data_IF_594242626362
#
_entry.id   IF_594242626362
#
_cell.length_a   1.000
_cell.length_b   1.000
_cell.length_c   1.000
_cell.angle_alpha   90.00
_cell.angle_beta   90.00
_cell.angle_gamma   90.00
#
_symmetry.space_group_name_H-M   'P 1'
#
loop_
_entity.id
_entity.type
_entity.pdbx_description
1 polymer ?
#
# COMPACT_ATOMS: atom_id res chain seq x y z
N UNK A 1 68.43 60.11 -23.06
CA UNK A 1 68.89 58.44 -22.66
C UNK A 1 67.48 58.05 -22.56
N UNK A 2 66.31 57.90 -23.28
CA UNK A 2 66.39 56.47 -23.41
C UNK A 2 65.72 55.00 -22.30
N UNK A 3 64.82 55.01 -23.06
CA UNK A 3 64.29 54.09 -22.21
C UNK A 3 62.58 53.85 -22.23
N UNK A 4 62.02 53.24 -23.63
CA UNK A 4 62.16 51.87 -23.83
C UNK A 4 60.16 51.18 -23.11
N UNK A 5 59.38 50.78 -24.01
CA UNK A 5 58.34 50.89 -23.97
C UNK A 5 58.36 49.31 -23.77
N UNK A 6 58.04 48.39 -22.71
CA UNK A 6 57.35 46.60 -23.07
C UNK A 6 56.90 46.33 -23.78
N UNK A 7 56.99 45.40 -24.84
CA UNK A 7 56.09 45.02 -26.05
C UNK A 7 55.04 43.93 -25.37
N UNK A 8 53.93 43.79 -26.21
CA UNK A 8 53.06 43.01 -26.47
C UNK A 8 53.57 41.57 -26.30
N UNK A 9 53.92 40.44 -25.62
CA UNK A 9 53.98 39.25 -25.69
C UNK A 9 52.56 38.62 -25.51
N UNK A 10 52.42 37.87 -26.77
CA UNK A 10 50.62 37.16 -26.63
C UNK A 10 51.08 35.47 -25.83
N UNK A 11 50.70 35.80 -24.86
CA UNK A 11 50.49 34.70 -24.21
C UNK A 11 49.71 33.41 -24.90
N UNK A 12 49.83 32.57 -25.59
CA UNK A 12 49.43 31.53 -26.20
C UNK A 12 48.25 31.23 -24.98
N UNK A 13 47.65 30.80 -24.82
CA UNK A 13 46.86 30.08 -24.03
C UNK A 13 46.64 28.68 -24.56
N UNK A 14 47.86 27.63 -24.08
CA UNK A 14 47.33 26.32 -24.41
C UNK A 14 46.26 25.55 -22.97
N UNK A 15 44.90 25.56 -23.90
CA UNK A 15 43.95 25.05 -23.48
C UNK A 15 44.31 23.18 -23.74
N UNK A 16 44.67 22.96 -22.06
CA UNK A 16 45.11 21.58 -22.09
C UNK A 16 43.59 21.03 -22.08
N UNK A 17 43.20 20.87 -23.25
CA UNK A 17 42.09 19.82 -23.38
C UNK A 17 42.50 18.28 -22.74
N UNK A 18 42.63 18.35 -21.35
CA UNK A 18 42.60 16.44 -20.84
C UNK A 18 41.24 16.35 -21.09
N UNK A 19 41.08 15.19 -22.59
CA UNK A 19 40.27 14.60 -22.92
C UNK A 19 41.00 13.15 -22.32
N UNK A 20 39.85 12.98 -21.15
CA UNK A 20 39.97 11.43 -20.75
C UNK A 20 39.48 10.67 -21.77
N UNK A 21 40.52 9.98 -22.70
CA UNK A 21 40.51 8.71 -23.23
C UNK A 21 40.07 7.49 -22.31
N UNK A 22 38.81 7.27 -22.17
CA UNK A 22 38.41 6.31 -21.51
C UNK A 22 39.25 5.13 -22.23
N UNK A 23 40.55 5.02 -21.97
CA UNK A 23 41.44 3.84 -22.41
C UNK A 23 40.71 2.35 -22.11
N UNK A 24 39.88 2.13 -23.57
CA UNK A 24 39.41 0.83 -23.88
C UNK A 24 41.16 -0.27 -23.56
N UNK A 25 40.67 -0.86 -22.60
CA UNK A 25 41.78 -1.99 -22.36
C UNK A 25 41.74 -3.22 -23.84
N UNK A 26 40.35 -3.08 -24.24
CA UNK A 26 40.42 -4.28 -25.81
C UNK A 26 40.13 -5.29 -24.74
N UNK A 27 39.41 -5.75 -23.53
CA UNK A 27 39.70 -6.96 -22.88
C UNK A 27 38.28 -7.71 -23.62
N UNK A 28 38.42 -8.69 -23.87
CA UNK A 28 37.24 -9.73 -24.13
C UNK A 28 36.68 -10.24 -23.14
N UNK A 29 35.75 -10.25 -22.59
CA UNK A 29 34.99 -10.74 -21.21
C UNK A 29 34.24 -11.79 -21.88
N UNK A 30 34.35 -13.16 -21.37
CA UNK A 30 33.30 -13.96 -21.72
C UNK A 30 32.30 -14.15 -20.99
N UNK A 31 31.55 -14.33 -21.56
CA UNK A 31 30.14 -14.42 -20.71
C UNK A 31 30.28 -15.62 -19.49
N UNK A 32 30.27 -14.79 -18.04
CA UNK A 32 30.00 -16.59 -17.43
C UNK A 32 28.88 -17.36 -17.50
N UNK A 33 27.47 -16.84 -17.59
CA UNK A 33 26.65 -17.16 -18.04
C UNK A 33 25.73 -17.01 -18.99
N UNK A 34 24.87 -17.82 -20.14
CA UNK A 34 24.35 -17.38 -20.94
C UNK A 34 22.53 -17.27 -20.01
N UNK A 35 22.32 -16.25 -20.08
CA UNK A 35 20.84 -16.09 -19.76
C UNK A 35 19.65 -16.91 -21.10
N UNK A 36 18.56 -17.52 -20.30
CA UNK A 36 17.65 -17.41 -21.63
C UNK A 36 16.38 -16.53 -21.42
N UNK A 37 15.81 -16.18 -22.68
CA UNK A 37 14.96 -15.28 -22.38
C UNK A 37 13.48 -15.94 -21.91
N UNK A 38 12.88 -15.31 -20.38
CA UNK A 38 11.84 -15.64 -20.30
C UNK A 38 10.90 -14.73 -20.28
N UNK A 39 9.74 -15.18 -20.48
CA UNK A 39 8.13 -14.44 -20.29
C UNK A 39 8.14 -13.77 -19.53
N UNK A 40 7.63 -12.71 -18.58
CA UNK A 40 7.44 -12.35 -17.61
C UNK A 40 6.20 -11.78 -18.01
N UNK A 41 5.03 -12.22 -17.37
CA UNK A 41 4.15 -11.68 -16.86
C UNK A 41 3.94 -10.43 -15.58
N UNK A 42 3.32 -9.87 -15.95
CA UNK A 42 3.08 -8.25 -14.66
C UNK A 42 2.00 -8.90 -13.50
N UNK A 43 1.41 -9.75 -14.23
CA UNK A 43 0.45 -10.03 -12.76
C UNK A 43 -0.81 -9.31 -12.35
N UNK A 44 -0.48 -8.35 -14.07
CA UNK A 44 -1.96 -6.93 -13.87
C UNK A 44 -2.86 -7.51 -15.17
N UNK A 45 -2.51 -8.82 -15.70
CA UNK A 45 -3.34 -9.01 -17.20
C UNK A 45 -5.34 -9.06 -16.85
N UNK A 46 -5.23 -9.50 -15.64
CA UNK A 46 -6.81 -9.78 -15.20
C UNK A 46 -7.88 -8.36 -14.78
N UNK A 47 -6.71 -7.10 -15.17
CA UNK A 47 -7.43 -5.75 -14.43
C UNK A 47 -7.18 -4.57 -15.47
N UNK A 48 -7.95 -3.84 -15.31
CA UNK A 48 -8.22 -2.67 -15.88
C UNK A 48 -7.90 -1.58 -15.34
N UNK A 49 -6.54 -0.76 -15.83
CA UNK A 49 -6.46 0.77 -15.40
C UNK A 49 -7.39 1.67 -15.33
N UNK A 50 -8.28 2.30 -14.19
CA UNK A 50 -9.26 2.79 -14.57
C UNK A 50 -8.61 4.83 -14.09
N UNK A 51 -7.26 4.49 -13.67
CA UNK A 51 -5.95 5.81 -13.40
C UNK A 51 -4.94 4.99 -13.91
N UNK A 52 -4.02 6.57 -14.17
CA UNK A 52 -2.84 6.16 -14.68
C UNK A 52 -2.18 7.74 -14.58
N UNK A 53 -1.11 7.30 -13.40
CA UNK A 53 -0.42 9.52 -13.54
C UNK A 53 0.84 9.13 -12.96
N UNK A 54 1.45 10.11 -13.33
CA UNK A 54 3.03 10.12 -12.68
C UNK A 54 2.87 11.03 -11.47
N UNK A 55 3.37 10.37 -10.44
CA UNK A 55 3.44 10.80 -9.26
C UNK A 55 5.03 10.41 -8.16
N UNK A 56 5.19 10.95 -7.33
CA UNK A 56 6.37 10.32 -6.22
C UNK A 56 5.98 10.16 -5.02
N UNK A 57 5.77 8.98 -4.29
CA UNK A 57 5.40 8.56 -3.34
C UNK A 57 6.37 8.45 -2.09
N UNK A 58 6.02 8.79 -0.69
CA UNK A 58 6.34 9.40 0.21
C UNK A 58 5.58 7.95 1.57
N UNK A 59 6.64 7.78 2.42
CA UNK A 59 6.35 7.05 3.39
C UNK A 59 6.92 7.25 4.63
N UNK A 60 5.89 7.69 5.49
CA UNK A 60 6.03 8.66 7.36
C UNK A 60 6.95 6.83 7.77
N UNK A 61 8.20 7.59 8.29
CA UNK A 61 8.79 6.57 8.96
C UNK A 61 8.80 7.04 10.66
N UNK A 62 8.04 5.89 11.61
CA UNK A 62 7.70 6.57 12.78
C UNK A 62 8.73 6.15 13.52
N UNK A 63 9.77 5.87 13.89
CA UNK A 63 10.88 5.68 13.73
C UNK A 63 11.63 7.58 14.02
N UNK A 64 12.01 7.89 12.93
CA UNK A 64 12.35 9.18 12.66
C UNK A 64 11.66 10.30 13.01
N UNK A 65 9.91 10.13 12.76
CA UNK A 65 9.32 10.98 12.71
C UNK A 65 9.29 11.57 11.77
N UNK A 66 9.53 11.50 10.32
CA UNK A 66 9.84 11.71 8.90
C UNK A 66 9.57 11.68 7.89
N UNK A 67 9.09 11.77 6.76
CA UNK A 67 8.55 11.67 5.44
C UNK A 67 9.81 11.03 4.96
N UNK A 68 10.33 9.61 4.47
CA UNK A 68 11.68 9.32 3.12
C UNK A 68 10.47 8.92 1.85
N UNK A 69 11.05 8.95 0.65
CA UNK A 69 11.35 8.88 -0.44
C UNK A 69 11.03 7.52 -0.84
N UNK A 70 10.01 6.52 -1.41
CA UNK A 70 9.71 5.51 -1.68
C UNK A 70 9.70 4.89 -2.69
N UNK A 71 9.46 6.10 -3.68
CA UNK A 71 9.19 5.97 -4.95
C UNK A 71 9.08 6.98 -5.81
N UNK A 72 9.25 7.05 -7.14
CA UNK A 72 9.14 7.99 -8.01
C UNK A 72 8.35 6.69 -9.96
N UNK A 73 7.76 7.36 -9.76
CA UNK A 73 6.86 6.77 -10.93
C UNK A 73 5.23 7.08 -11.65
N UNK A 74 4.70 5.92 -11.91
CA UNK A 74 3.43 5.52 -12.69
C UNK A 74 2.59 4.78 -11.19
N UNK A 75 1.32 5.67 -10.87
CA UNK A 75 0.57 5.14 -10.13
C UNK A 75 -0.33 4.66 -10.68
N UNK A 76 -1.33 3.94 -10.33
CA UNK A 76 -2.20 3.39 -11.31
C UNK A 76 -3.84 2.38 -10.32
N UNK A 77 -4.47 2.79 -10.42
CA UNK A 77 -6.01 2.01 -9.73
C UNK A 77 -6.23 1.09 -11.01
N UNK A 78 -6.32 -0.34 -10.40
CA UNK A 78 -6.47 -1.42 -11.33
C UNK A 78 -7.77 -1.62 -10.66
N UNK A 79 -8.46 -2.21 -11.72
CA UNK A 79 -9.79 -2.73 -10.91
C UNK A 79 -9.48 -4.28 -12.13
N UNK A 80 -10.04 -5.65 -11.05
CA UNK A 80 -10.20 -6.78 -11.45
C UNK A 80 -11.74 -6.92 -12.95
N UNK A 81 -11.13 -7.36 -13.55
CA UNK A 81 -12.36 -7.59 -14.62
C UNK A 81 -13.15 -8.51 -14.38
N UNK A 82 -13.40 -9.63 -13.25
CA UNK A 82 -13.86 -10.64 -12.40
C UNK A 82 -14.91 -10.08 -11.20
N UNK A 83 -13.90 -9.78 -10.09
CA UNK A 83 -14.27 -9.46 -9.13
C UNK A 83 -14.71 -8.16 -8.48
N UNK A 84 -13.99 -7.07 -9.49
CA UNK A 84 -14.34 -5.90 -9.40
C UNK A 84 -13.84 -4.93 -8.11
N UNK A 85 -13.17 -5.59 -7.81
CA UNK A 85 -12.20 -5.20 -6.55
C UNK A 85 -10.95 -4.45 -7.23
N UNK A 86 -10.14 -3.13 -6.73
CA UNK A 86 -9.74 -2.31 -7.04
C UNK A 86 -8.36 -2.48 -6.26
N UNK A 87 -6.93 -2.40 -6.61
CA UNK A 87 -5.98 -1.84 -5.88
C UNK A 87 -5.26 -0.64 -6.67
N UNK A 88 -4.35 -0.41 -5.76
CA UNK A 88 -3.53 0.43 -5.89
C UNK A 88 -2.22 0.26 -6.39
N UNK A 89 -1.59 0.12 -7.57
CA UNK A 89 0.05 -0.46 -7.72
C UNK A 89 0.92 1.18 -8.23
N UNK A 90 1.85 1.45 -7.65
CA UNK A 90 2.91 1.96 -8.13
C UNK A 90 4.18 1.59 -8.55
N UNK A 91 4.40 1.78 -9.64
CA UNK A 91 6.09 1.22 -9.84
C UNK A 91 7.01 1.92 -10.08
N UNK A 92 8.05 1.95 -9.84
CA UNK A 92 9.29 2.74 -10.02
C UNK A 92 9.83 2.81 -11.33
N UNK A 93 9.89 4.23 -11.76
CA UNK A 93 10.36 4.89 -12.98
C UNK A 93 12.24 3.76 -12.97
N UNK A 94 12.51 3.42 -14.37
CA UNK A 94 13.63 2.91 -15.06
C UNK A 94 13.43 1.27 -14.39
N UNK A 95 13.34 1.38 -13.07
CA UNK A 95 13.72 -0.32 -12.11
C UNK A 95 12.75 -0.86 -12.10
N UNK A 96 11.31 -0.68 -12.50
CA UNK A 96 10.07 -1.04 -12.58
C UNK A 96 9.80 -1.90 -11.16
N UNK A 97 10.10 -1.82 -10.17
CA UNK A 97 9.96 -2.41 -9.01
C UNK A 97 8.97 -1.57 -8.16
N UNK A 98 8.14 -2.33 -7.79
CA UNK A 98 6.71 -2.13 -7.14
C UNK A 98 7.22 -1.16 -5.75
N UNK A 99 6.27 0.04 -5.72
CA UNK A 99 6.01 0.71 -4.14
C UNK A 99 5.66 0.79 -3.31
N UNK A 100 4.12 0.74 -3.88
CA UNK A 100 2.85 0.95 -3.66
C UNK A 100 2.20 -0.92 -4.00
N UNK A 101 1.83 -1.25 -3.30
CA UNK A 101 0.76 -2.78 -4.05
C UNK A 101 -0.19 -3.09 -2.62
N UNK A 102 -1.64 -1.89 -2.62
CA UNK A 102 -2.28 -2.08 -1.64
C UNK A 102 -4.12 -2.43 -2.43
N UNK A 103 -5.20 -2.40 -1.37
CA UNK A 103 -6.18 -2.73 -2.30
C UNK A 103 -6.75 -1.22 -1.64
N UNK A 104 -7.81 -0.56 -2.21
CA UNK A 104 -8.81 0.05 -1.77
C UNK A 104 -9.90 0.03 -1.28
N UNK A 105 -9.84 0.03 0.05
CA UNK A 105 -10.83 -0.56 1.02
C UNK A 105 -11.60 0.50 1.43
N UNK A 106 -13.30 0.44 1.74
CA UNK A 106 -14.46 1.17 2.21
C UNK A 106 -13.73 2.02 3.30
N UNK A 107 -13.20 1.74 3.94
CA UNK A 107 -12.81 2.27 5.44
C UNK A 107 -11.27 3.43 5.00
N UNK A 108 -10.73 3.30 3.56
CA UNK A 108 -9.54 3.83 3.28
C UNK A 108 -10.06 5.63 3.31
N UNK A 109 -9.55 6.19 3.70
CA UNK A 109 -9.94 8.09 3.77
C UNK A 109 -8.03 8.58 3.17
N UNK A 110 -8.73 9.62 1.91
CA UNK A 110 -7.70 10.08 1.08
C UNK A 110 -7.81 11.48 1.61
N UNK A 111 -6.59 12.43 2.27
CA UNK A 111 -6.98 13.93 2.63
C UNK A 111 -5.92 14.79 1.77
N UNK A 112 -5.91 15.66 1.83
CA UNK A 112 -5.23 16.55 1.22
C UNK A 112 -4.15 16.88 2.85
N UNK A 113 -2.48 17.24 1.80
CA UNK A 113 -1.54 17.20 2.67
C UNK A 113 -1.74 18.67 3.31
N UNK A 114 -2.08 18.96 4.88
CA UNK A 114 -1.83 20.19 4.92
C UNK A 114 -0.65 21.45 4.84
N UNK A 115 0.15 21.60 3.63
CA UNK A 115 1.09 22.06 3.19
C UNK A 115 1.68 22.43 1.50
N UNK A 116 0.53 20.98 0.95
CA UNK A 116 1.07 20.71 -0.14
C UNK A 116 -0.17 20.76 -1.12
N UNK A 117 -1.01 21.73 -1.99
CA UNK A 117 -2.00 21.26 -2.64
C UNK A 117 -2.28 19.96 -3.61
N UNK A 118 -0.93 20.19 -4.34
CA UNK A 118 -0.21 18.81 -5.17
C UNK A 118 -0.42 17.29 -4.44
N UNK A 119 -0.58 17.79 -3.19
CA UNK A 119 0.11 16.47 -2.41
C UNK A 119 -1.37 16.01 -1.66
N UNK A 120 -1.17 14.65 -1.56
CA UNK A 120 -2.30 13.70 -0.60
C UNK A 120 -2.00 13.06 0.71
N UNK A 121 -3.13 12.52 1.33
CA UNK A 121 -2.07 11.26 2.41
C UNK A 121 -3.08 10.39 2.84
N UNK A 122 -2.80 9.44 3.14
CA UNK A 122 -3.51 8.38 3.54
C UNK A 122 -3.19 6.95 4.07
N UNK A 123 -4.05 5.90 4.95
CA UNK A 123 -3.26 4.77 5.38
C UNK A 123 -3.23 3.93 5.07
N UNK A 124 -2.34 2.71 4.77
CA UNK A 124 -3.12 1.10 3.69
C UNK A 124 -2.28 0.17 4.44
N UNK A 125 -2.91 -0.86 4.41
CA UNK A 125 -1.86 -1.96 4.70
C UNK A 125 -1.45 -2.63 3.32
N UNK A 126 0.27 -2.10 3.44
CA UNK A 126 0.46 -2.32 1.93
C UNK A 126 1.64 -3.59 1.68
N UNK A 127 1.38 -4.43 0.55
CA UNK A 127 2.45 -5.40 -0.05
C UNK A 127 3.64 -5.22 -0.77
N UNK A 128 3.95 -4.21 -1.37
CA UNK A 128 5.00 -3.65 -1.69
C UNK A 128 6.23 -4.46 -1.79
N UNK A 129 6.65 -4.92 -0.54
CA UNK A 129 7.84 -5.72 -0.33
C UNK A 129 7.88 -7.17 -0.25
N UNK A 130 6.48 -7.65 -0.59
CA UNK A 130 6.21 -8.61 -0.32
C UNK A 130 5.71 -9.49 1.22
N UNK A 131 5.08 -8.83 1.80
CA UNK A 131 4.61 -8.92 3.52
C UNK A 131 4.13 -7.84 3.44
N UNK A 132 3.23 -7.79 4.40
CA UNK A 132 1.94 -6.94 4.38
C UNK A 132 2.77 -5.94 6.04
N UNK A 133 1.99 -4.71 5.26
CA UNK A 133 2.82 -3.57 6.50
C UNK A 133 1.75 -2.69 6.32
N UNK A 134 1.89 -2.33 7.47
CA UNK A 134 0.54 -0.66 7.82
C UNK A 134 1.55 0.36 7.62
N UNK A 135 1.21 0.96 6.56
CA UNK A 135 2.27 2.13 6.10
C UNK A 135 0.89 3.23 5.97
N UNK A 136 1.92 4.96 6.52
CA UNK A 136 1.10 6.37 6.04
C UNK A 136 1.98 6.66 5.05
N UNK A 137 1.41 6.88 3.67
CA UNK A 137 1.47 7.29 2.96
C UNK A 137 1.53 8.87 2.20
N UNK A 138 2.27 9.43 1.49
CA UNK A 138 1.96 10.73 1.27
C UNK A 138 2.38 10.80 -0.43
N UNK A 139 1.48 11.26 -1.71
CA UNK A 139 2.13 10.78 -3.00
C UNK A 139 2.17 12.79 -3.54
N UNK A 140 2.59 12.98 -4.13
CA UNK A 140 3.04 14.31 -4.89
C UNK A 140 2.73 14.07 -6.14
N UNK A 141 2.08 14.61 -6.98
CA UNK A 141 1.65 15.37 -8.51
C UNK A 141 2.76 16.28 -8.81
N UNK A 142 2.39 16.33 -10.10
CA UNK A 142 2.86 17.53 -10.71
C UNK A 142 2.18 18.74 -10.92
N UNK A 143 0.60 18.34 -11.00
CA UNK A 143 -0.67 19.33 -10.57
C UNK A 143 -1.79 18.99 -9.58
N UNK A 144 -2.46 20.11 -9.71
CA UNK A 144 -3.62 19.76 -8.21
C UNK A 144 -4.53 19.27 -8.76
N UNK A 145 -4.54 19.37 -10.05
CA UNK A 145 -6.00 18.28 -10.86
C UNK A 145 -5.45 17.22 -10.51
N UNK A 146 -4.15 16.59 -11.05
CA UNK A 146 -3.78 15.26 -10.62
C UNK A 146 -4.46 15.27 -9.24
N UNK A 147 -3.61 15.61 -8.63
CA UNK A 147 -3.58 15.26 -7.12
C UNK A 147 -5.49 15.25 -6.57
N UNK A 148 -6.62 16.30 -7.26
CA UNK A 148 -7.61 15.92 -6.84
C UNK A 148 -8.70 14.90 -7.52
N UNK A 149 -8.20 14.54 -8.55
CA UNK A 149 -8.67 13.41 -9.37
C UNK A 149 -7.93 12.25 -8.87
N UNK A 150 -7.34 11.79 -8.46
CA UNK A 150 -6.83 10.73 -7.43
C UNK A 150 -7.35 11.07 -6.16
N UNK A 151 -7.83 11.49 -5.54
CA UNK A 151 -8.56 11.92 -4.32
C UNK A 151 -9.68 11.75 -4.56
N UNK A 152 -10.30 12.10 -5.62
CA UNK A 152 -11.93 11.68 -5.77
C UNK A 152 -12.07 10.03 -6.50
N UNK A 153 -11.31 9.83 -7.21
CA UNK A 153 -11.35 8.28 -7.75
C UNK A 153 -11.37 7.26 -6.47
N UNK A 154 -9.78 7.37 -5.69
CA UNK A 154 -9.52 6.76 -4.45
C UNK A 154 -11.17 6.86 -3.36
N UNK A 155 -11.47 7.73 -3.66
CA UNK A 155 -13.13 8.16 -2.87
C UNK A 155 -14.07 7.34 -3.21
N UNK A 156 -14.71 7.39 -4.44
CA UNK A 156 -15.47 7.00 -5.32
C UNK A 156 -15.38 5.46 -5.27
N UNK A 157 -14.53 5.12 -5.27
CA UNK A 157 -13.38 3.59 -5.36
C UNK A 157 -14.04 3.33 -4.13
N UNK A 158 -13.70 3.76 -2.89
CA UNK A 158 -13.96 2.95 -1.56
C UNK A 158 -15.35 2.98 -1.50
N UNK A 159 -16.22 4.24 -1.65
CA UNK A 159 -17.53 4.34 -1.55
C UNK A 159 -18.33 2.83 -2.33
N UNK A 160 -18.03 2.71 -3.55
CA UNK A 160 -18.24 1.45 -4.42
C UNK A 160 -17.95 0.22 -3.95
N UNK A 161 -16.91 0.03 -2.93
CA UNK A 161 -16.63 -1.36 -2.60
C UNK A 161 -17.65 -1.51 -0.77
N UNK A 162 -18.24 -0.38 -0.66
CA UNK A 162 -18.79 -0.70 0.44
C UNK A 162 -20.01 -0.96 0.32
N UNK A 163 -20.73 -0.30 -0.62
CA UNK A 163 -22.13 -1.01 -1.54
C UNK A 163 -22.36 -2.26 -1.64
N UNK A 164 -21.38 -2.69 -2.26
CA UNK A 164 -21.44 -4.05 -2.94
C UNK A 164 -20.80 -5.07 -1.92
N UNK A 165 -20.51 -4.71 -0.68
CA UNK A 165 -20.17 -6.07 0.88
C UNK A 165 -21.35 -5.72 1.07
N UNK A 166 -22.37 -4.39 1.31
CA UNK A 166 -23.73 -4.30 2.12
C UNK A 166 -24.52 -5.06 1.17
N UNK A 167 -24.44 -5.13 -0.10
CA UNK A 167 -25.10 -6.01 -1.25
C UNK A 167 -25.08 -7.67 -0.59
N UNK A 168 -24.03 -7.97 -0.94
CA UNK A 168 -23.40 -9.15 -0.47
C UNK A 168 -23.99 -9.67 0.65
N UNK A 169 -23.63 -9.09 1.89
CA UNK A 169 -23.87 -9.39 3.23
C UNK A 169 -25.88 -9.63 3.28
N UNK A 170 -26.52 -8.62 2.74
CA UNK A 170 -27.80 -8.72 2.66
C UNK A 170 -27.79 -9.71 1.85
N UNK A 171 -28.01 -10.30 0.67
CA UNK A 171 -28.06 -11.34 0.13
C UNK A 171 -28.04 -12.95 0.73
N UNK A 172 -26.38 -12.35 1.37
CA UNK A 172 -25.85 -13.69 2.05
C UNK A 172 -27.06 -14.10 3.25
N UNK A 173 -27.14 -13.02 4.20
CA UNK A 173 -28.43 -13.51 5.29
C UNK A 173 -29.65 -13.68 5.08
N UNK A 174 -30.14 -13.72 3.82
CA UNK A 174 -31.05 -13.52 3.38
C UNK A 174 -31.53 -15.05 3.02
N UNK A 175 -30.24 -15.54 2.06
CA UNK A 175 -30.09 -16.95 1.82
C UNK A 175 -30.47 -18.01 3.12
N UNK A 176 -29.35 -17.51 4.38
CA UNK A 176 -29.30 -18.42 5.19
C UNK A 176 -30.52 -18.53 6.15
N UNK A 177 -31.28 -17.13 6.14
CA UNK A 177 -32.87 -17.40 6.59
C UNK A 177 -34.11 -18.17 5.99
N UNK A 178 -34.05 -18.05 4.87
CA UNK A 178 -34.37 -19.02 4.18
C UNK A 178 -34.42 -20.43 4.10
N UNK A 179 -33.20 -20.99 4.37
CA UNK A 179 -32.59 -21.96 4.52
C UNK A 179 -32.94 -22.77 6.62
N UNK A 180 -33.43 -21.56 6.79
CA UNK A 180 -34.04 -21.65 8.61
C UNK A 180 -35.30 -22.17 8.28
N UNK A 181 -36.41 -21.82 7.31
CA UNK A 181 -37.70 -21.63 7.79
C UNK A 181 -37.97 -23.35 6.66
N UNK A 182 -37.77 -24.21 7.75
CA UNK A 182 -38.35 -25.30 7.30
C UNK A 182 -39.39 -26.12 7.66
N UNK A 183 -40.91 -26.10 7.41
CA UNK A 183 -42.03 -26.27 6.93
C UNK A 183 -42.53 -27.02 8.57
N UNK A 184 -43.66 -26.70 9.91
CA UNK A 184 -44.14 -27.28 10.45
C UNK A 184 -45.20 -28.64 9.65
N UNK A 185 -44.49 -29.43 10.19
CA UNK A 185 -45.62 -30.78 9.94
C UNK A 185 -46.33 -31.61 11.08
N UNK A 186 -47.22 -31.33 11.14
CA UNK A 186 -48.61 -31.61 12.17
C UNK A 186 -48.23 -32.93 12.95
N UNK A 187 -48.78 -33.19 13.92
CA UNK A 187 -48.97 -34.15 14.69
C UNK A 187 -49.79 -35.05 14.46
N UNK A 188 -48.96 -36.92 14.69
CA UNK A 188 -49.85 -37.76 15.29
C UNK A 188 -49.34 -38.37 16.24
N UNK A 189 -50.27 -39.09 17.50
CA UNK A 189 -49.78 -39.46 18.76
C UNK A 189 -49.39 -40.90 18.84
N UNK A 190 -48.55 -41.06 20.05
CA UNK A 190 -48.81 -42.34 20.72
C UNK A 190 -47.66 -42.52 21.95
N UNK A 191 -48.73 -42.07 23.31
CA UNK A 191 -48.57 -42.53 24.62
C UNK A 191 -47.37 -43.73 24.86
N UNK A 192 -46.48 -44.27 26.11
CA UNK A 192 -46.40 -43.45 27.55
C UNK A 192 -45.11 -44.01 28.15
N UNK A 193 -45.45 -44.88 29.11
CA UNK A 193 -44.43 -43.48 29.93
C UNK A 193 -43.08 -43.98 31.31
N UNK A 194 -42.29 -43.48 31.52
CA UNK A 194 -42.14 -43.25 33.03
C UNK A 194 -41.48 -42.09 33.46
N UNK A 195 -41.22 -41.81 34.47
CA UNK A 195 -40.83 -40.40 35.05
C UNK A 195 -39.81 -40.62 36.17
N UNK A 196 -39.71 -39.56 37.12
CA UNK A 196 -38.91 -38.33 37.44
C UNK A 196 -37.94 -38.26 38.30
N UNK A 197 -36.94 -37.86 37.90
CA UNK A 197 -35.94 -37.51 39.49
C UNK A 197 -35.44 -35.74 39.30
N UNK A 198 -35.95 -34.89 40.07
CA UNK A 198 -35.31 -33.95 40.50
C UNK A 198 -33.77 -33.92 40.95
N UNK A 199 -33.01 -32.67 41.17
CA UNK A 199 -32.70 -32.19 42.49
C UNK A 199 -31.59 -31.17 41.40
N UNK A 200 -31.86 -29.47 42.61
CA UNK A 200 -31.18 -28.60 42.74
C UNK A 200 -29.93 -28.76 42.89
N UNK A 201 -29.49 -27.53 43.17
CA UNK A 201 -28.24 -26.71 44.15
C UNK A 201 -26.99 -26.12 43.25
N UNK A 202 -26.10 -25.22 43.39
CA UNK A 202 -26.15 -23.89 44.03
C UNK A 202 -25.36 -23.05 43.41
N UNK A 203 -25.96 -21.65 43.70
CA UNK A 203 -24.41 -20.67 43.69
C UNK A 203 -23.61 -21.15 44.39
N UNK A 204 -22.64 -20.62 43.84
CA UNK A 204 -21.39 -20.07 44.74
C UNK A 204 -20.46 -18.84 44.53
N UNK A 205 -20.82 -17.69 44.80
CA UNK A 205 -19.74 -16.73 44.74
C UNK A 205 -18.53 -16.67 45.33
N UNK A 206 -17.05 -16.00 45.27
CA UNK A 206 -16.30 -15.30 46.60
C UNK A 206 -15.40 -14.81 45.15
N UNK A 207 -14.95 -13.79 45.86
CA UNK A 207 -13.69 -12.27 45.74
C UNK A 207 -13.24 -12.63 46.22
N UNK A 208 -11.75 -12.01 46.73
CA UNK A 208 -10.78 -11.49 47.74
C UNK A 208 -9.71 -12.31 48.35
N UNK A 209 -8.53 -11.93 48.33
CA UNK A 209 -8.24 -10.78 48.26
C UNK A 209 -6.75 -10.72 48.79
N UNK A 210 -6.12 -9.91 48.51
CA UNK A 210 -4.55 -8.77 48.91
C UNK A 210 -3.39 -10.04 49.06
N UNK A 211 -2.19 -9.08 49.15
CA UNK A 211 -1.76 -7.77 49.63
C UNK A 211 -0.21 -8.04 49.15
N UNK A 212 0.49 -6.62 48.32
CA UNK A 212 1.59 -6.32 49.02
C UNK A 212 2.85 -7.03 49.08
N UNK A 213 4.13 -6.23 48.41
CA UNK A 213 4.94 -4.97 49.19
C UNK A 213 5.89 -4.63 48.17
N UNK A 214 5.97 -2.95 48.72
CA UNK A 214 6.67 -1.78 47.74
C UNK A 214 8.13 -2.58 48.16
N UNK A 215 8.89 -1.61 47.37
CA UNK A 215 10.20 -0.40 48.03
C UNK A 215 10.92 0.05 47.08
N UNK A 216 10.96 0.86 46.83
CA UNK A 216 12.30 1.74 47.09
C UNK A 216 12.95 2.09 45.43
N UNK A 217 12.99 3.67 45.13
CA UNK A 217 13.74 4.56 44.33
C UNK A 217 15.54 4.60 45.25
N UNK A 218 16.15 4.02 43.46
CA UNK A 218 16.85 5.25 43.75
C UNK A 218 18.14 5.25 42.27
N UNK A 219 18.08 6.20 41.55
CA UNK A 219 19.49 6.98 40.74
C UNK A 219 19.41 7.06 39.48
#
# INVERSE_FOLDING_TARGET
MAGTEPEHERREEEEVTATGDDEDTGAQVAPIIKLEEVAVSTGEEDEDAILDLKAKLYRFDKDGSQWKERGAGSVKLLKHKETGKVRLVMRQSKTLKICANHLVIPTMTVQEHSGNEKSCVWHASDFADGELKEELFCIRFASIENCKTFMEMCTEVAESQKKKDENKNATSAAGLLEKLSVEEKEAEDKSEPIAPAEKKSELDSEADVEKKTECATSS
#
